data_IF_039772771426
#
_entry.id   IF_039772771426
#
_cell.length_a   1.000
_cell.length_b   1.000
_cell.length_c   1.000
_cell.angle_alpha   90.00
_cell.angle_beta   90.00
_cell.angle_gamma   90.00
#
_symmetry.space_group_name_H-M   'P 1'
#
loop_
_entity.id
_entity.type
_entity.pdbx_description
1 polymer ?
#
# COMPACT_ATOMS: atom_id res chain seq x y z
N UNK A 1 -1.84 5.07 -3.86
CA UNK A 1 -2.40 6.26 -3.45
C UNK A 1 -2.09 7.72 -4.33
N UNK A 2 -0.47 7.97 -4.44
CA UNK A 2 0.37 8.90 -4.74
C UNK A 2 -0.66 9.60 -6.31
N UNK A 3 -0.03 8.38 -7.13
CA UNK A 3 -0.65 8.24 -8.36
C UNK A 3 -1.47 8.28 -8.72
N UNK A 4 -2.69 7.74 -8.12
CA UNK A 4 -4.15 8.23 -7.92
C UNK A 4 -4.85 9.61 -7.43
N UNK A 5 -4.19 9.89 -6.85
CA UNK A 5 -4.52 11.25 -6.20
C UNK A 5 -3.66 12.39 -7.72
N UNK A 6 -2.79 12.28 -8.36
CA UNK A 6 -2.30 12.37 -9.50
C UNK A 6 -3.50 12.51 -10.44
N UNK A 7 -4.12 11.37 -10.75
CA UNK A 7 -4.63 11.04 -11.78
C UNK A 7 -6.10 12.03 -11.48
N UNK A 8 -6.98 12.26 -10.27
CA UNK A 8 -8.02 12.99 -9.64
C UNK A 8 -7.41 13.98 -9.85
N UNK A 9 -7.11 15.08 -10.09
CA UNK A 9 -5.94 16.19 -10.06
C UNK A 9 -6.43 16.47 -8.66
N UNK A 10 -5.88 15.79 -7.54
CA UNK A 10 -6.42 16.05 -5.74
C UNK A 10 -4.42 16.54 -5.44
N UNK A 11 -3.87 16.21 -6.22
CA UNK A 11 -2.10 16.39 -6.00
C UNK A 11 -1.86 17.44 -5.55
N UNK A 12 -2.37 18.94 -5.76
CA UNK A 12 -1.98 19.92 -5.74
C UNK A 12 -2.74 19.92 -4.18
N UNK A 13 -3.75 19.57 -3.96
CA UNK A 13 -4.31 19.90 -2.55
C UNK A 13 -3.94 19.20 -1.47
N UNK A 14 -3.84 17.69 -1.66
CA UNK A 14 -2.96 16.86 -0.91
C UNK A 14 -1.72 17.50 -0.25
N UNK A 15 -0.73 18.52 -1.02
CA UNK A 15 0.51 19.29 -0.85
C UNK A 15 0.63 20.57 0.04
N UNK A 16 -0.88 21.29 -0.32
CA UNK A 16 -1.32 21.87 0.61
C UNK A 16 -2.30 22.08 1.61
N UNK A 17 -2.85 21.00 1.79
CA UNK A 17 -3.76 21.28 2.90
C UNK A 17 -3.27 19.51 3.56
N UNK A 18 -2.54 19.81 5.12
CA UNK A 18 -2.73 19.08 5.72
C UNK A 18 -3.42 18.14 6.14
N UNK A 19 -4.46 18.45 6.78
CA UNK A 19 -5.90 17.25 7.16
C UNK A 19 -6.39 16.83 5.91
N UNK A 20 -6.38 17.76 4.41
CA UNK A 20 -6.46 16.59 3.19
C UNK A 20 -5.48 15.36 3.44
N UNK A 21 -4.33 15.76 3.42
CA UNK A 21 -3.16 14.93 3.61
C UNK A 21 -3.27 13.75 4.59
N UNK A 22 -3.69 14.00 6.12
CA UNK A 22 -3.92 13.21 6.48
C UNK A 22 -4.86 12.50 6.19
N UNK A 23 -5.95 12.41 6.16
CA UNK A 23 -7.06 11.67 5.42
C UNK A 23 -6.53 10.84 4.28
N UNK A 24 -6.12 11.16 3.59
CA UNK A 24 -5.24 10.44 2.56
C UNK A 24 -4.55 9.27 2.92
N UNK A 25 -3.89 9.43 4.12
CA UNK A 25 -2.73 8.92 4.71
C UNK A 25 -3.39 7.55 5.70
N UNK A 26 -4.79 8.35 6.01
CA UNK A 26 -5.57 7.37 6.93
C UNK A 26 -6.49 6.30 6.07
N UNK A 27 -6.26 6.53 4.53
CA UNK A 27 -7.55 5.37 3.61
C UNK A 27 -5.91 4.25 3.23
N UNK A 28 -4.38 4.70 3.59
CA UNK A 28 -3.54 3.56 3.37
C UNK A 28 -3.53 3.05 4.70
N UNK A 29 -3.58 3.45 6.03
CA UNK A 29 -3.42 2.89 7.24
C UNK A 29 -4.31 1.80 7.61
N UNK A 30 -5.61 1.59 6.69
CA UNK A 30 -6.40 0.22 6.88
C UNK A 30 -6.00 -0.60 6.60
N UNK A 31 -4.84 -0.52 5.66
CA UNK A 31 -3.70 -1.92 5.74
C UNK A 31 -3.26 -2.46 6.73
N UNK A 32 -3.33 -2.03 7.64
CA UNK A 32 -3.01 -2.52 9.12
C UNK A 32 -4.02 -2.60 10.00
N UNK A 33 -5.35 -2.82 9.85
CA UNK A 33 -6.39 -2.93 10.24
C UNK A 33 -6.50 -4.41 10.23
N UNK A 34 -7.35 -5.80 11.55
CA UNK A 34 -7.80 -6.64 11.44
C UNK A 34 -8.41 -7.09 10.29
N UNK A 35 -8.84 -7.82 9.37
CA UNK A 35 -9.80 -8.01 8.18
C UNK A 35 -10.89 -7.86 8.73
N UNK A 36 -11.28 -8.96 9.83
CA UNK A 36 -12.69 -8.57 10.47
C UNK A 36 -13.19 -7.30 10.63
N UNK A 37 -12.60 -6.09 10.76
CA UNK A 37 -13.13 -4.93 11.38
C UNK A 37 -12.76 -3.86 9.94
N UNK A 38 -12.22 -4.08 8.91
CA UNK A 38 -11.92 -3.28 7.72
C UNK A 38 -13.19 -2.74 7.56
N UNK A 39 -14.06 -3.46 7.36
CA UNK A 39 -15.56 -2.68 6.27
C UNK A 39 -15.94 -1.73 7.20
N UNK A 40 -16.20 -1.84 9.06
CA UNK A 40 -17.19 -1.02 9.41
C UNK A 40 -15.79 0.54 9.80
N UNK A 41 -14.84 0.15 9.96
CA UNK A 41 -13.45 1.55 9.97
C UNK A 41 -13.37 1.90 8.68
N UNK A 42 -13.44 1.10 7.27
CA UNK A 42 -13.88 2.03 6.17
C UNK A 42 -14.99 2.73 6.01
N UNK A 43 -15.96 2.53 6.51
CA UNK A 43 -17.18 3.44 6.67
C UNK A 43 -17.41 4.48 7.36
N UNK A 44 -16.96 4.17 8.56
CA UNK A 44 -16.73 5.30 9.47
C UNK A 44 -15.50 6.47 9.21
N UNK A 45 -14.70 6.02 8.74
CA UNK A 45 -13.49 6.86 7.99
C UNK A 45 -14.03 7.52 6.28
N UNK A 46 -14.88 7.15 6.23
CA UNK A 46 -15.79 7.21 4.56
C UNK A 46 -16.50 8.77 5.04
N UNK A 47 -17.70 8.18 6.20
CA UNK A 47 -18.38 9.55 6.23
C UNK A 47 -17.56 10.52 7.14
N UNK A 48 -16.60 10.37 7.67
CA UNK A 48 -15.30 11.84 8.58
C UNK A 48 -14.63 12.10 7.13
N UNK A 49 -14.51 11.92 6.20
CA UNK A 49 -13.77 12.52 4.83
C UNK A 49 -14.10 13.09 4.20
N UNK A 50 -13.20 14.31 3.90
CA UNK A 50 -14.03 15.39 2.77
C UNK A 50 -14.46 14.61 1.52
N UNK A 51 -15.64 15.15 0.87
CA UNK A 51 -16.07 14.58 -0.17
C UNK A 51 -15.58 14.59 -1.46
N UNK A 52 -14.25 15.37 -1.94
CA UNK A 52 -13.35 15.33 -2.71
C UNK A 52 -12.60 13.83 -2.50
N UNK A 53 -12.55 13.04 -1.45
CA UNK A 53 -11.83 11.79 -1.30
C UNK A 53 -12.55 10.67 -1.92
N UNK A 54 -13.84 10.86 -2.51
CA UNK A 54 -15.01 10.15 -2.49
C UNK A 54 -14.29 9.25 -3.78
N UNK A 55 -13.50 9.77 -5.06
CA UNK A 55 -13.10 8.74 -5.92
C UNK A 55 -12.03 7.89 -5.69
N UNK A 56 -11.14 8.48 -4.28
CA UNK A 56 -10.07 7.75 -4.03
C UNK A 56 -10.69 6.56 -3.16
N UNK A 57 -11.86 6.77 -2.17
CA UNK A 57 -12.65 6.09 -1.56
C UNK A 57 -12.93 4.50 -2.47
N UNK A 58 -13.76 5.36 -3.16
CA UNK A 58 -14.37 4.35 -4.05
C UNK A 58 -13.56 3.40 -5.06
N UNK A 59 -12.43 3.97 -5.61
CA UNK A 59 -10.99 3.25 -6.38
C UNK A 59 -10.53 2.14 -4.94
N UNK A 60 -10.69 2.85 -3.72
CA UNK A 60 -9.71 1.84 -3.02
C UNK A 60 -10.47 1.05 -2.34
N UNK A 61 -11.81 1.05 -2.09
CA UNK A 61 -13.05 0.20 -1.68
C UNK A 61 -13.18 -0.81 -3.09
N UNK A 62 -13.00 -0.28 -4.30
CA UNK A 62 -13.02 -1.67 -5.35
C UNK A 62 -11.55 -2.30 -5.42
N UNK A 63 -10.67 -1.86 -5.26
CA UNK A 63 -8.90 -2.38 -5.58
C UNK A 63 -8.68 -3.27 -4.11
N UNK A 64 -8.73 -3.21 -2.70
CA UNK A 64 -8.42 -3.64 -1.48
C UNK A 64 -9.50 -4.24 -0.70
N UNK A 65 -10.56 -3.48 -0.82
CA UNK A 65 -11.62 -4.24 0.36
C UNK A 65 -12.59 -5.26 -0.54
N UNK A 66 -13.30 -4.65 -1.49
CA UNK A 66 -14.00 -5.01 -2.45
C UNK A 66 -15.52 -4.83 -2.07
N UNK A 67 -16.59 -4.25 -3.29
CA UNK A 67 -17.59 -4.04 -3.22
C UNK A 67 -18.46 -4.99 -2.78
N UNK A 68 -19.29 -4.83 -1.70
CA UNK A 68 -20.28 -5.89 -1.48
C UNK A 68 -21.27 -5.67 -2.17
N UNK A 69 -21.66 -6.87 -2.98
CA UNK A 69 -23.00 -7.04 -3.35
C UNK A 69 -24.08 -6.89 -2.98
N UNK A 70 -25.24 -6.62 -3.51
CA UNK A 70 -26.43 -7.17 -3.14
C UNK A 70 -27.25 -8.10 -1.96
N UNK A 71 -25.86 -9.05 -2.12
CA UNK A 71 -26.30 -10.36 -1.86
C UNK A 71 -24.95 -10.98 -0.67
N UNK A 72 -24.34 -10.39 -0.36
CA UNK A 72 -22.98 -10.15 0.69
C UNK A 72 -21.92 -10.92 0.28
N UNK A 73 -21.94 -10.85 -0.84
CA UNK A 73 -20.75 -11.46 -1.84
C UNK A 73 -19.71 -10.48 -2.08
N UNK A 74 -18.30 -10.21 -1.80
CA UNK A 74 -16.88 -9.60 -1.89
C UNK A 74 -16.80 -10.35 -3.66
N UNK A 75 -16.77 -9.31 -4.65
CA UNK A 75 -16.10 -9.45 -6.13
C UNK A 75 -14.78 -9.98 -5.31
N UNK A 76 -14.07 -11.53 -5.05
CA UNK A 76 -13.13 -12.25 -4.81
C UNK A 76 -12.07 -12.24 -6.15
N UNK A 77 -12.53 -11.43 -7.30
CA UNK A 77 -11.83 -11.87 -8.26
C UNK A 77 -10.37 -10.74 -8.57
N UNK A 78 -10.03 -9.56 -8.23
CA UNK A 78 -9.41 -8.51 -7.73
C UNK A 78 -7.90 -8.83 -6.61
N UNK A 79 -8.12 -9.51 -5.66
CA UNK A 79 -7.09 -9.41 -4.87
C UNK A 79 -6.06 -10.49 -5.16
N UNK A 80 -6.06 -11.18 -6.51
CA UNK A 80 -5.30 -11.69 -6.80
C UNK A 80 -4.24 -11.44 -8.17
N UNK A 81 -5.13 -10.37 -8.77
CA UNK A 81 -3.89 -9.83 -10.07
C UNK A 81 -3.11 -9.00 -9.51
N UNK A 82 -3.30 -8.02 -8.22
CA UNK A 82 -2.08 -6.98 -7.73
C UNK A 82 -0.73 -7.61 -7.58
N UNK A 83 -0.84 -8.49 -7.13
CA UNK A 83 0.40 -9.62 -6.94
C UNK A 83 1.32 -9.51 -8.17
N UNK A 84 0.50 -10.08 -9.46
CA UNK A 84 1.05 -10.18 -10.92
C UNK A 84 1.17 -9.12 -11.36
N UNK A 85 0.77 -8.09 -11.38
CA UNK A 85 0.96 -6.30 -11.69
C UNK A 85 1.83 -5.95 -10.99
N UNK A 86 2.21 -5.92 -9.74
CA UNK A 86 3.28 -5.77 -9.12
C UNK A 86 4.61 -6.22 -9.73
N UNK A 87 4.64 -7.24 -9.74
CA UNK A 87 5.85 -8.24 -10.49
C UNK A 87 5.83 -7.69 -12.19
N UNK A 88 5.03 -7.42 -12.80
CA UNK A 88 4.74 -7.46 -14.02
C UNK A 88 5.61 -5.32 -13.42
N UNK A 89 5.09 -5.05 -13.00
CA UNK A 89 5.50 -3.32 -12.74
C UNK A 89 7.11 -3.20 -12.61
N UNK A 90 7.26 -4.37 -11.47
CA UNK A 90 8.87 -4.62 -11.36
C UNK A 90 9.88 -4.75 -12.36
N UNK A 91 9.23 -5.91 -13.22
CA UNK A 91 9.77 -6.65 -14.50
C UNK A 91 9.82 -5.15 -15.50
N UNK A 92 9.31 -4.61 -15.38
CA UNK A 92 8.97 -3.43 -16.58
C UNK A 92 10.17 -2.04 -16.05
N UNK A 93 10.20 -2.00 -14.86
CA UNK A 93 11.02 -1.30 -14.54
C UNK A 93 12.74 -1.49 -14.41
N UNK A 94 12.56 -3.28 -14.47
CA UNK A 94 14.25 -3.41 -14.71
C UNK A 94 14.72 -3.68 -16.19
N UNK A 95 13.70 -3.96 -16.61
CA UNK A 95 13.73 -3.64 -18.16
C UNK A 95 14.03 -2.28 -19.15
N UNK A 96 12.98 -1.36 -18.22
CA UNK A 96 13.43 -0.11 -18.61
C UNK A 96 13.35 0.17 -20.00
N UNK A 97 12.02 -0.55 -20.96
CA UNK A 97 11.84 -0.09 -21.96
C UNK A 97 10.61 -0.76 -22.52
N UNK A 98 9.81 0.13 -22.98
CA UNK A 98 8.05 0.15 -22.70
C UNK A 98 8.01 -1.17 -24.49
N UNK A 99 8.59 -1.45 -25.29
CA UNK A 99 8.35 -2.45 -26.18
C UNK A 99 10.09 -3.25 -26.00
N UNK A 100 10.39 -4.09 -25.13
CA UNK A 100 11.54 -4.92 -25.67
C UNK A 100 11.30 -5.73 -26.37
N UNK A 101 12.70 -6.35 -27.10
CA UNK A 101 12.87 -7.29 -28.15
C UNK A 101 13.02 -8.46 -27.11
N UNK A 102 12.84 -9.43 -27.95
CA UNK A 102 12.47 -11.08 -27.02
C UNK A 102 14.10 -11.12 -26.02
N UNK A 103 14.82 -10.94 -27.01
CA UNK A 103 16.45 -10.80 -26.05
C UNK A 103 16.71 -9.91 -24.96
N UNK A 104 16.37 -8.55 -25.18
CA UNK A 104 16.31 -7.88 -23.82
C UNK A 104 15.04 -8.39 -22.89
N UNK A 105 14.51 -9.06 -23.32
CA UNK A 105 13.22 -9.43 -22.68
C UNK A 105 14.04 -10.80 -21.76
N UNK A 106 14.50 -11.78 -22.35
CA UNK A 106 15.07 -12.70 -21.13
C UNK A 106 16.46 -12.37 -20.80
N UNK A 107 16.67 -11.29 -21.16
CA UNK A 107 18.13 -10.66 -20.48
C UNK A 107 17.34 -10.57 -19.27
N UNK A 108 16.67 -9.37 -19.21
CA UNK A 108 15.94 -8.57 -18.08
C UNK A 108 15.22 -9.74 -16.89
N UNK A 109 14.73 -10.85 -17.06
CA UNK A 109 14.68 -11.98 -16.68
C UNK A 109 16.26 -12.35 -16.06
N UNK A 110 16.95 -12.93 -16.84
CA UNK A 110 18.35 -13.46 -15.77
C UNK A 110 18.71 -12.26 -14.94
N UNK A 111 18.90 -11.13 -15.34
CA UNK A 111 19.03 -10.17 -13.91
C UNK A 111 18.35 -10.08 -12.53
N UNK A 112 17.22 -10.27 -13.14
CA UNK A 112 16.25 -10.70 -11.91
C UNK A 112 16.39 -11.76 -11.15
N UNK A 113 16.30 -12.73 -12.00
CA UNK A 113 16.71 -13.77 -11.45
C UNK A 113 18.06 -14.06 -10.54
N UNK A 114 19.22 -13.90 -10.97
CA UNK A 114 20.45 -13.40 -10.72
C UNK A 114 20.27 -12.95 -8.90
N UNK A 115 19.79 -11.24 -9.14
CA UNK A 115 19.49 -10.80 -7.81
C UNK A 115 18.81 -11.28 -6.82
N UNK A 116 17.57 -12.19 -7.05
CA UNK A 116 17.20 -13.20 -6.38
C UNK A 116 17.87 -14.33 -5.86
N UNK A 117 18.85 -14.71 -6.46
CA UNK A 117 19.49 -15.58 -6.08
C UNK A 117 20.30 -15.45 -5.21
N UNK A 118 21.37 -14.01 -5.16
CA UNK A 118 21.89 -13.71 -4.66
C UNK A 118 21.48 -13.09 -3.70
N UNK A 119 19.88 -12.59 -2.93
CA UNK A 119 19.62 -12.34 -1.93
C UNK A 119 19.51 -13.83 -1.02
N UNK A 120 18.70 -14.87 -1.80
CA UNK A 120 18.64 -16.08 -1.41
C UNK A 120 20.00 -16.81 -1.21
N UNK A 121 21.01 -17.20 -1.49
CA UNK A 121 22.30 -17.29 -0.96
C UNK A 121 22.64 -16.72 -0.19
N UNK A 122 22.98 -15.44 -0.20
CA UNK A 122 23.38 -14.10 1.52
C UNK A 122 22.58 -14.54 2.58
N UNK A 123 21.49 -15.02 2.14
CA UNK A 123 20.73 -15.49 3.47
C UNK A 123 20.50 -16.81 4.02
N UNK A 124 21.24 -18.01 3.13
CA UNK A 124 21.24 -19.03 3.55
C UNK A 124 22.80 -19.24 4.19
N UNK A 125 24.32 -18.21 3.42
CA UNK A 125 24.78 -18.18 4.25
C UNK A 125 25.01 -17.57 5.86
N UNK A 126 23.88 -16.71 5.96
CA UNK A 126 23.57 -16.70 7.20
C UNK A 126 23.96 -14.91 7.81
N UNK A 127 24.60 -14.12 6.48
CA UNK A 127 24.43 -13.17 6.47
C UNK A 127 23.57 -12.29 7.26
N UNK A 128 23.88 -11.21 7.42
CA UNK A 128 22.63 -10.29 7.84
C UNK A 128 21.97 -9.37 6.98
N UNK A 129 20.70 -9.21 6.79
CA UNK A 129 20.27 -8.25 5.86
C UNK A 129 20.66 -7.24 5.89
N UNK A 130 20.66 -6.14 4.70
CA UNK A 130 20.94 -5.39 4.27
C UNK A 130 20.09 -4.01 5.46
N UNK A 131 21.42 -3.04 6.32
CA UNK A 131 20.74 -2.43 7.60
C UNK A 131 19.63 -1.58 7.10
N UNK A 132 18.41 -1.35 7.96
CA UNK A 132 17.33 -0.57 7.31
C UNK A 132 17.67 0.62 8.16
N UNK A 133 17.59 1.99 7.60
CA UNK A 133 18.14 3.45 7.93
C UNK A 133 17.25 3.51 9.26
N UNK A 134 17.62 3.92 10.17
CA UNK A 134 17.49 3.86 11.98
C UNK A 134 15.89 4.42 11.73
N UNK A 135 15.76 5.94 10.73
CA UNK A 135 14.12 6.28 10.54
C UNK A 135 13.18 5.34 10.17
N UNK A 136 13.06 3.86 9.79
CA UNK A 136 12.38 3.15 9.42
C UNK A 136 12.16 2.22 10.41
N UNK A 137 13.34 1.82 10.94
CA UNK A 137 13.15 0.94 12.02
C UNK A 137 12.64 1.56 13.33
N UNK A 138 12.44 2.78 13.53
CA UNK A 138 11.48 3.27 14.57
C UNK A 138 10.51 3.20 14.05
N UNK A 139 9.83 3.34 13.13
CA UNK A 139 9.09 3.83 12.38
C UNK A 139 8.23 2.23 12.58
N UNK A 140 8.57 1.26 12.19
CA UNK A 140 8.38 -0.09 12.47
C UNK A 140 7.63 -0.27 14.08
N UNK A 141 8.90 0.03 14.26
CA UNK A 141 8.41 -0.63 15.87
C UNK A 141 7.31 0.77 16.59
N UNK A 142 6.90 1.81 16.32
CA UNK A 142 5.61 2.79 16.41
C UNK A 142 4.82 1.72 16.10
N UNK A 143 4.37 1.32 14.04
CA UNK A 143 3.79 0.83 13.77
C UNK A 143 3.39 -0.33 14.97
N UNK A 144 4.25 -1.07 14.91
CA UNK A 144 4.16 -2.60 16.00
C UNK A 144 3.60 -2.12 16.88
N UNK A 145 3.58 -1.50 17.87
CA UNK A 145 3.36 -1.15 19.13
C UNK A 145 1.79 -0.55 18.88
N UNK A 146 1.30 0.27 18.00
CA UNK A 146 0.01 0.85 17.84
C UNK A 146 -0.90 -0.77 17.10
N UNK A 147 -0.16 -1.25 16.62
CA UNK A 147 -1.24 -2.81 15.61
C UNK A 147 -1.02 -3.82 17.19
N UNK A 148 -0.17 -3.77 17.87
CA UNK A 148 -0.64 -4.76 19.35
C UNK A 148 -1.76 -4.19 20.09
N UNK A 149 -1.94 -3.23 20.05
CA UNK A 149 -2.24 -1.92 20.89
C UNK A 149 -3.89 -1.49 20.22
N UNK A 150 -4.04 -2.21 19.06
CA UNK A 150 -5.56 -1.50 18.39
C UNK A 150 -6.69 -2.05 19.30
N UNK A 151 -7.12 -1.04 19.25
CA UNK A 151 -8.56 -1.32 20.22
C UNK A 151 -9.97 -0.66 18.96
N UNK A 152 -11.06 -1.14 18.93
CA UNK A 152 -12.21 -1.05 17.99
C UNK A 152 -12.48 0.66 17.91
N UNK A 153 -12.96 0.47 19.40
CA UNK A 153 -13.35 2.24 20.20
C UNK A 153 -12.56 3.66 20.04
N UNK A 154 -11.12 3.02 19.43
CA UNK A 154 -10.15 3.96 19.20
C UNK A 154 -9.73 4.06 17.42
N UNK A 155 -10.70 3.36 16.71
CA UNK A 155 -10.31 3.08 15.34
C UNK A 155 -9.83 4.20 14.50
N UNK A 156 -10.69 5.65 14.46
CA UNK A 156 -9.91 6.59 13.79
C UNK A 156 -8.23 7.05 14.67
N UNK A 157 -8.67 7.44 15.86
CA UNK A 157 -7.19 7.67 16.44
C UNK A 157 -5.93 6.59 16.31
N UNK A 158 -6.40 5.42 16.30
CA UNK A 158 -5.33 4.59 15.14
C UNK A 158 -5.03 4.50 13.67
N UNK A 159 -6.01 5.11 13.03
CA UNK A 159 -5.53 5.32 11.82
C UNK A 159 -4.83 6.48 11.65
N UNK A 160 -5.18 7.87 12.33
CA UNK A 160 -4.32 8.69 12.40
C UNK A 160 -2.74 8.24 13.19
N UNK A 161 -2.49 7.89 14.12
CA UNK A 161 -1.59 7.26 14.82
C UNK A 161 -0.14 6.65 13.56
N UNK A 162 -1.64 5.91 12.71
CA UNK A 162 -0.34 4.56 11.63
C UNK A 162 -0.16 5.66 10.42
N UNK A 163 -1.63 6.86 10.29
CA UNK A 163 -1.08 7.50 9.39
C UNK A 163 0.04 8.34 9.02
N UNK A 164 0.53 9.28 10.16
CA UNK A 164 2.07 9.44 10.39
C UNK A 164 3.19 8.88 10.61
N UNK A 165 2.84 7.63 10.46
CA UNK A 165 4.25 6.48 10.83
C UNK A 165 4.49 5.72 9.27
N UNK A 166 3.06 5.60 8.69
CA UNK A 166 3.51 4.84 7.13
C UNK A 166 3.77 5.67 6.24
N UNK A 167 3.61 7.02 6.11
CA UNK A 167 4.51 7.89 4.91
C UNK A 167 5.38 8.80 5.69
N UNK A 168 6.55 8.34 6.36
CA UNK A 168 7.28 9.24 6.95
C UNK A 168 8.44 9.54 5.21
N UNK A 169 8.42 10.82 5.18
CA UNK A 169 9.32 11.64 4.11
C UNK A 169 10.90 11.26 4.09
#
# INVERSE_FOLDING_TARGET
MKRKLADVEQLSRYRQDEQFALAARMIVSIAFVPVEHVGDIFDELAEQSPQELEPVLDWFEDTYVGRRNRFGRCRGRDWTNNFAEMAHRRLRSELGVDHPTIRRFIDGFRTVQAGRDQQFESFLRGDEPPQKRLKYLRADERIRRLVENFTVESAISYLRGLADNVMIN
#
